data_IF_369882605871
#
_entry.id   IF_369882605871
#
_cell.length_a   1.000
_cell.length_b   1.000
_cell.length_c   1.000
_cell.angle_alpha   90.00
_cell.angle_beta   90.00
_cell.angle_gamma   90.00
#
_symmetry.space_group_name_H-M   'P 1'
#
loop_
_entity.id
_entity.type
_entity.pdbx_description
1 polymer ?
#
# COMPACT_ATOMS: atom_id res chain seq x y z
N UNK A 1 13.92 -24.49 -8.82
CA UNK A 1 13.08 -23.59 -8.46
C UNK A 1 11.79 -23.44 -9.25
N UNK A 2 10.55 -23.54 -8.13
CA UNK A 2 9.51 -22.90 -8.71
C UNK A 2 8.92 -21.55 -9.18
N UNK A 3 8.99 -21.59 -10.12
CA UNK A 3 8.41 -20.32 -11.25
C UNK A 3 7.45 -19.52 -10.66
N UNK A 4 7.81 -18.74 -9.96
CA UNK A 4 7.03 -17.75 -9.54
C UNK A 4 5.73 -16.87 -10.94
N UNK A 5 4.78 -17.71 -11.03
CA UNK A 5 3.73 -16.42 -12.12
C UNK A 5 3.28 -15.76 -11.03
N UNK A 6 3.50 -14.55 -12.36
CA UNK A 6 3.15 -13.27 -11.86
C UNK A 6 1.75 -13.02 -11.61
N UNK A 7 2.29 -12.38 -10.33
CA UNK A 7 0.61 -12.18 -9.34
C UNK A 7 -0.27 -11.42 -10.39
N UNK A 8 -1.27 -11.93 -11.37
CA UNK A 8 -2.56 -11.39 -11.44
C UNK A 8 -3.65 -12.18 -10.98
N UNK A 9 -3.73 -11.18 -9.74
CA UNK A 9 -5.09 -11.92 -8.52
C UNK A 9 -5.61 -11.02 -8.24
N UNK A 10 -7.14 -11.60 -8.13
CA UNK A 10 -8.11 -10.51 -7.79
C UNK A 10 -8.31 -11.26 -6.36
N UNK A 11 -8.17 -10.38 -5.09
CA UNK A 11 -8.37 -10.43 -3.95
C UNK A 11 -9.53 -11.14 -3.58
N UNK A 12 -9.70 -12.12 -2.73
CA UNK A 12 -10.92 -12.69 -2.37
C UNK A 12 -11.18 -12.52 -0.81
N UNK A 13 -11.79 -12.99 -0.58
CA UNK A 13 -12.36 -13.43 1.24
C UNK A 13 -13.05 -11.82 1.60
N UNK A 14 -13.06 -11.65 2.85
CA UNK A 14 -13.30 -10.39 3.46
C UNK A 14 -12.75 -9.20 3.34
N UNK A 15 -11.49 -8.82 2.71
CA UNK A 15 -10.98 -7.56 2.19
C UNK A 15 -11.29 -7.95 0.68
N UNK A 16 -11.51 -8.73 -0.24
CA UNK A 16 -11.65 -8.66 -1.25
C UNK A 16 -13.13 -8.43 -1.67
N UNK A 17 -13.87 -8.69 -0.93
CA UNK A 17 -15.50 -8.83 -0.93
C UNK A 17 -15.33 -7.09 -0.70
N UNK A 18 -14.77 -6.49 -0.45
CA UNK A 18 -14.80 -4.75 0.13
C UNK A 18 -13.85 -3.81 -0.56
N UNK A 19 -13.04 -4.66 -1.28
CA UNK A 19 -12.17 -3.77 -2.39
C UNK A 19 -12.34 -3.56 -3.44
N UNK A 20 -12.42 -1.77 -3.69
CA UNK A 20 -12.72 -1.44 -5.44
C UNK A 20 -11.85 -1.66 -6.56
N UNK A 21 -10.79 -2.35 -6.24
CA UNK A 21 -9.29 -2.46 -6.80
C UNK A 21 -9.44 -3.91 -6.71
N UNK A 22 -9.70 -4.71 -6.20
CA UNK A 22 -9.32 -6.31 -5.94
C UNK A 22 -8.26 -7.08 -6.92
N UNK A 23 -7.71 -5.96 -8.33
CA UNK A 23 -7.16 -6.63 -9.09
C UNK A 23 -5.51 -5.81 -8.92
N UNK A 24 -4.69 -7.43 -9.04
CA UNK A 24 -3.55 -6.95 -7.93
C UNK A 24 -2.54 -7.02 -9.46
N UNK A 25 -1.66 -6.53 -9.13
CA UNK A 25 -0.05 -6.95 -10.45
C UNK A 25 1.08 -6.32 -10.09
N UNK A 26 1.87 -7.63 -9.54
CA UNK A 26 3.11 -7.76 -8.20
C UNK A 26 3.86 -7.60 -9.75
N UNK A 27 4.80 -6.86 -9.64
CA UNK A 27 6.16 -7.20 -10.49
C UNK A 27 7.28 -7.60 -10.14
N UNK A 28 7.09 -7.93 -8.82
CA UNK A 28 8.06 -8.45 -7.66
C UNK A 28 7.59 -9.78 -7.10
N UNK A 29 7.79 -10.15 -6.78
CA UNK A 29 7.15 -11.80 -5.68
C UNK A 29 8.07 -12.62 -5.23
N UNK A 30 7.51 -13.37 -4.03
CA UNK A 30 8.27 -14.19 -3.25
C UNK A 30 9.21 -13.69 -1.66
N UNK A 31 8.88 -12.03 -1.60
CA UNK A 31 9.78 -11.58 -1.32
C UNK A 31 9.97 -10.17 -1.67
N UNK A 32 10.28 -9.14 -0.13
CA UNK A 32 10.06 -7.87 -0.09
C UNK A 32 11.28 -7.34 0.15
N UNK A 33 12.45 -6.12 -0.14
CA UNK A 33 13.49 -6.00 0.66
C UNK A 33 13.34 -5.03 1.17
N UNK A 34 12.34 -4.53 1.60
CA UNK A 34 11.85 -3.35 2.87
C UNK A 34 11.26 -4.44 3.96
N UNK A 35 11.52 -5.46 4.05
CA UNK A 35 11.38 -6.39 5.46
C UNK A 35 10.41 -5.91 6.40
N UNK A 36 9.65 -5.60 6.21
CA UNK A 36 8.12 -5.18 7.53
C UNK A 36 8.32 -5.84 8.22
N UNK A 37 8.11 -5.70 9.40
CA UNK A 37 7.82 -6.64 10.29
C UNK A 37 6.39 -7.06 10.52
N UNK A 38 5.65 -5.85 10.37
CA UNK A 38 4.84 -5.74 10.38
C UNK A 38 4.21 -6.25 9.31
N UNK A 39 4.12 -7.30 8.39
CA UNK A 39 4.25 -7.28 6.68
C UNK A 39 2.81 -8.34 6.72
N UNK A 40 1.60 -8.35 6.03
CA UNK A 40 0.68 -9.39 6.29
C UNK A 40 0.90 -10.52 5.06
N UNK A 41 1.76 -9.74 4.12
CA UNK A 41 1.83 -10.65 2.97
C UNK A 41 2.92 -11.72 3.58
N UNK A 42 4.26 -11.07 4.07
CA UNK A 42 5.34 -12.23 4.62
C UNK A 42 4.76 -13.01 5.88
N UNK A 43 3.86 -12.84 6.30
CA UNK A 43 3.64 -13.76 7.40
C UNK A 43 2.08 -14.86 6.47
N UNK A 44 1.56 -14.70 5.45
CA UNK A 44 1.14 -15.09 4.72
C UNK A 44 1.51 -16.36 3.53
N UNK A 45 2.43 -15.81 2.95
CA UNK A 45 3.81 -16.73 2.30
C UNK A 45 4.76 -17.64 2.48
N UNK A 46 5.27 -16.58 4.29
CA UNK A 46 5.95 -17.66 4.50
C UNK A 46 5.59 -19.08 5.52
N UNK A 47 4.21 -18.88 6.06
CA UNK A 47 3.50 -20.05 6.27
C UNK A 47 3.23 -20.97 5.08
N UNK A 48 3.12 -19.96 3.77
CA UNK A 48 3.01 -21.39 2.38
C UNK A 48 4.63 -22.11 2.27
N UNK A 49 5.64 -21.35 2.50
CA UNK A 49 7.20 -21.81 2.23
C UNK A 49 7.30 -20.42 0.79
N UNK A 50 6.57 -20.13 0.55
CA UNK A 50 7.15 -18.95 -0.51
C UNK A 50 7.57 -17.75 -0.59
N UNK A 51 8.37 -17.54 0.99
CA UNK A 51 8.87 -16.25 1.26
C UNK A 51 10.42 -16.24 1.24
N UNK A 52 10.95 -14.95 0.63
CA UNK A 52 12.37 -15.31 0.75
C UNK A 52 12.92 -13.98 0.39
N UNK A 53 12.94 -12.54 1.33
CA UNK A 53 13.39 -11.56 1.30
C UNK A 53 14.90 -11.34 -0.01
N UNK A 54 15.92 -12.44 0.83
CA UNK A 54 17.20 -12.51 -0.15
C UNK A 54 16.80 -12.61 -1.49
N UNK A 55 16.50 -13.26 -1.81
CA UNK A 55 16.31 -13.87 -3.23
C UNK A 55 14.68 -13.49 -3.75
N UNK A 56 14.20 -11.94 -3.94
CA UNK A 56 13.06 -11.82 -4.81
C UNK A 56 12.56 -12.20 -6.02
N UNK A 57 11.42 -13.00 -6.47
CA UNK A 57 11.65 -13.33 -7.89
C UNK A 57 11.14 -11.69 -8.69
N UNK A 58 11.82 -11.18 -9.82
CA UNK A 58 11.51 -10.55 -10.68
C UNK A 58 10.45 -10.81 -11.52
N UNK A 59 9.11 -10.26 -11.93
CA UNK A 59 7.99 -10.50 -12.92
C UNK A 59 8.11 -11.06 -14.43
N UNK A 60 7.82 -12.14 -14.93
CA UNK A 60 8.27 -12.16 -16.37
C UNK A 60 7.42 -11.02 -17.02
N UNK A 61 8.11 -10.31 -18.06
CA UNK A 61 7.51 -9.37 -18.69
C UNK A 61 6.63 -10.07 -19.92
N UNK A 62 6.48 -10.84 -20.12
CA UNK A 62 5.52 -11.64 -21.37
C UNK A 62 4.35 -11.98 -20.50
N UNK A 63 4.40 -12.24 -19.42
CA UNK A 63 3.32 -12.60 -18.16
C UNK A 63 2.31 -11.55 -17.86
N UNK A 64 3.03 -10.69 -17.70
CA UNK A 64 2.88 -9.13 -17.54
C UNK A 64 1.98 -8.51 -18.47
N UNK A 65 2.46 -8.45 -19.67
CA UNK A 65 1.74 -7.94 -20.95
C UNK A 65 0.48 -9.19 -20.94
N UNK A 66 0.44 -10.26 -20.68
CA UNK A 66 -0.67 -11.31 -21.12
C UNK A 66 -1.71 -10.68 -19.80
N UNK A 67 -1.66 -10.30 -18.68
CA UNK A 67 -2.51 -10.29 -17.42
C UNK A 67 -3.05 -8.96 -18.06
N UNK A 68 -2.01 -7.50 -18.16
CA UNK A 68 -2.38 -6.79 -18.65
C UNK A 68 -3.72 -6.80 -19.79
N UNK A 69 -3.34 -7.13 -21.01
CA UNK A 69 -4.45 -7.47 -21.57
C UNK A 69 -5.44 -8.50 -21.64
N UNK A 70 -5.45 -8.99 -20.81
CA UNK A 70 -6.52 -10.06 -20.14
C UNK A 70 -7.35 -8.82 -19.05
N UNK A 71 -6.62 -7.89 -18.09
CA UNK A 71 -7.55 -7.04 -17.41
C UNK A 71 -8.32 -6.14 -18.05
N UNK A 72 -7.87 -5.92 -19.35
CA UNK A 72 -8.60 -4.88 -20.43
C UNK A 72 -9.71 -5.57 -21.08
N UNK A 73 -9.46 -6.67 -21.24
CA UNK A 73 -10.69 -7.44 -22.17
C UNK A 73 -11.71 -7.61 -20.92
N UNK A 74 -11.61 -7.90 -19.51
CA UNK A 74 -12.82 -8.21 -18.61
C UNK A 74 -13.44 -6.76 -18.52
N UNK A 75 -12.51 -5.98 -18.87
CA UNK A 75 -13.58 -4.57 -18.39
C UNK A 75 -13.17 -3.40 -16.69
N UNK A 76 -11.59 -4.50 -16.68
CA UNK A 76 -10.80 -3.48 -15.55
C UNK A 76 -10.59 -2.34 -15.98
N UNK A 77 -10.41 -0.80 -15.25
CA UNK A 77 -10.01 0.11 -15.18
C UNK A 77 -8.99 0.21 -14.50
N UNK A 78 -8.61 0.11 -13.43
CA UNK A 78 -7.12 0.24 -12.62
C UNK A 78 -6.76 -1.12 -11.85
N UNK A 79 -5.72 -1.50 -12.43
CA UNK A 79 -5.22 -2.43 -11.21
C UNK A 79 -4.22 -1.76 -10.26
N UNK A 80 -3.97 -2.56 -9.52
CA UNK A 80 -2.93 -2.32 -7.89
C UNK A 80 -1.91 -2.76 -8.16
N UNK A 81 -0.64 -1.84 -8.32
CA UNK A 81 0.71 -2.35 -8.56
C UNK A 81 0.91 -2.42 -6.47
N UNK A 82 1.90 -3.46 -6.14
CA UNK A 82 2.27 -3.45 -5.18
C UNK A 82 1.28 -4.34 -3.72
N UNK A 83 1.04 -4.97 -4.34
CA UNK A 83 -0.42 -5.92 -3.40
C UNK A 83 0.34 -6.63 -2.93
N UNK A 84 1.40 -7.84 -2.90
CA UNK A 84 1.84 -8.40 -1.95
C UNK A 84 3.32 -8.30 -2.08
N UNK A 85 4.20 -7.47 -2.52
CA UNK A 85 5.31 -6.91 -2.43
C UNK A 85 5.61 -5.25 -3.00
N UNK A 86 6.26 -4.58 -2.39
CA UNK A 86 6.42 -3.77 -3.02
C UNK A 86 7.15 -3.42 -4.49
N UNK A 87 6.33 -2.62 -5.58
CA UNK A 87 6.42 -2.40 -6.98
C UNK A 87 7.80 -2.02 -7.05
N UNK A 88 8.47 -0.79 -5.69
CA UNK A 88 9.54 -0.19 -6.26
C UNK A 88 10.37 -0.35 -4.68
N UNK A 89 10.69 -1.77 -4.85
CA UNK A 89 11.46 -2.49 -3.65
C UNK A 89 13.28 -1.91 -4.60
N UNK A 90 14.20 -2.15 -4.01
CA UNK A 90 15.90 -1.92 -4.04
C UNK A 90 16.09 -2.45 -5.26
N UNK A 91 14.99 -3.99 -5.83
CA UNK A 91 15.27 -4.33 -7.50
C UNK A 91 14.98 -4.04 -8.73
N UNK A 92 14.01 -2.71 -8.05
CA UNK A 92 13.77 -1.99 -9.39
C UNK A 92 14.67 -1.47 -9.88
N UNK A 93 15.78 -1.16 -9.26
CA UNK A 93 16.81 0.04 -9.33
C UNK A 93 17.89 -0.69 -10.54
N UNK A 94 17.97 -2.21 -10.45
CA UNK A 94 18.13 -3.18 -11.24
C UNK A 94 17.44 -3.73 -12.69
N UNK A 95 16.36 -3.84 -12.02
CA UNK A 95 15.33 -4.57 -13.16
C UNK A 95 14.40 -3.75 -14.08
N UNK A 96 14.17 -3.05 -13.68
CA UNK A 96 13.32 -2.16 -14.13
C UNK A 96 11.96 -2.88 -14.95
N UNK A 97 11.15 -3.33 -13.83
CA UNK A 97 10.25 -4.55 -14.14
C UNK A 97 8.90 -3.41 -14.06
N UNK A 98 8.95 -2.70 -12.72
CA UNK A 98 7.80 -1.69 -12.37
C UNK A 98 7.78 -0.12 -13.59
N UNK A 99 9.03 -0.31 -13.97
CA UNK A 99 9.11 0.95 -15.09
C UNK A 99 8.51 0.41 -16.80
N UNK A 100 8.79 -1.04 -17.24
CA UNK A 100 8.54 -1.93 -18.38
C UNK A 100 6.72 -2.13 -17.78
N UNK A 101 6.62 -2.33 -16.82
CA UNK A 101 5.18 -2.46 -16.79
C UNK A 101 3.99 -1.15 -16.49
N UNK A 102 4.56 -0.04 -16.30
CA UNK A 102 3.79 1.11 -16.50
C UNK A 102 4.10 1.68 -17.46
N UNK A 103 5.06 1.44 -18.62
CA UNK A 103 4.90 1.88 -20.43
C UNK A 103 3.80 0.88 -20.62
N UNK A 104 3.53 -0.41 -20.59
CA UNK A 104 2.56 -1.16 -20.83
C UNK A 104 1.08 -1.26 -20.41
N UNK A 105 0.80 -0.89 -19.30
CA UNK A 105 -0.20 0.10 -18.41
C UNK A 105 -0.40 1.09 -19.43
N UNK A 106 0.42 2.30 -19.83
CA UNK A 106 -0.27 3.35 -20.36
C UNK A 106 -0.02 3.43 -21.97
N UNK A 107 0.36 2.50 -22.45
CA UNK A 107 0.08 2.14 -24.09
C UNK A 107 -0.90 1.16 -24.22
N UNK A 108 -1.80 0.26 -23.24
CA UNK A 108 -3.18 -0.48 -23.34
C UNK A 108 -4.46 0.68 -22.36
N UNK A 109 -4.00 1.58 -22.48
CA UNK A 109 -4.78 2.57 -21.54
C UNK A 109 -5.67 1.77 -20.10
N UNK A 110 -4.92 1.60 -19.22
CA UNK A 110 -5.52 0.75 -18.09
C UNK A 110 -5.07 1.40 -17.11
N UNK A 111 -5.86 1.87 -16.36
CA UNK A 111 -5.33 3.12 -15.38
C UNK A 111 -4.78 2.11 -14.10
N UNK A 112 -3.68 2.37 -12.95
CA UNK A 112 -3.24 1.74 -11.97
C UNK A 112 -2.91 2.51 -10.68
N UNK A 113 -2.77 2.09 -9.59
CA UNK A 113 -3.06 2.56 -8.43
C UNK A 113 -1.19 1.93 -7.76
N UNK A 114 -0.29 2.80 -7.68
CA UNK A 114 0.61 2.08 -6.76
C UNK A 114 0.85 2.63 -5.27
N UNK A 115 1.03 1.58 -4.68
CA UNK A 115 1.32 1.11 -2.91
C UNK A 115 2.64 1.16 -3.05
N UNK A 116 3.31 2.13 -2.31
CA UNK A 116 4.96 2.14 -2.16
C UNK A 116 5.41 2.89 -0.82
N UNK A 117 6.35 2.38 -0.49
CA UNK A 117 7.51 2.35 0.64
C UNK A 117 8.37 3.33 0.17
N UNK A 118 8.41 3.36 -1.22
CA UNK A 118 9.83 4.04 -1.47
C UNK A 118 9.88 5.38 -2.26
N UNK A 119 10.77 5.81 -2.04
CA UNK A 119 10.64 7.68 -3.02
C UNK A 119 11.06 7.09 -4.36
N UNK A 120 11.70 6.22 -4.40
CA UNK A 120 12.25 5.81 -6.01
C UNK A 120 10.74 6.08 -7.36
N UNK A 121 9.23 6.04 -6.33
CA UNK A 121 8.54 6.53 -7.19
C UNK A 121 8.08 7.79 -7.70
N UNK A 122 9.25 8.92 -6.97
CA UNK A 122 9.26 10.43 -7.58
C UNK A 122 10.66 10.51 -8.07
N UNK A 123 10.85 9.31 -8.62
CA UNK A 123 11.99 10.13 -9.31
C UNK A 123 11.81 10.11 -10.85
N UNK A 124 12.61 11.16 -11.80
CA UNK A 124 12.47 12.06 -12.78
C UNK A 124 12.36 11.10 -13.80
N UNK A 125 12.97 9.91 -14.09
CA UNK A 125 12.73 8.69 -15.14
C UNK A 125 11.38 8.36 -15.02
N UNK A 126 10.76 7.89 -14.07
CA UNK A 126 9.71 7.49 -13.52
C UNK A 126 8.33 8.88 -13.92
N UNK A 127 8.64 9.64 -12.98
CA UNK A 127 7.61 10.59 -13.25
C UNK A 127 7.68 11.27 -14.88
N UNK A 128 8.52 11.26 -15.80
CA UNK A 128 8.54 11.36 -17.48
C UNK A 128 7.16 10.36 -17.74
N UNK A 129 7.43 8.81 -17.07
CA UNK A 129 6.61 8.00 -18.25
C UNK A 129 5.08 8.35 -17.61
N UNK A 130 4.98 8.71 -16.38
CA UNK A 130 3.15 8.19 -15.83
C UNK A 130 2.52 9.12 -16.72
N UNK A 131 1.50 8.62 -16.84
CA UNK A 131 0.36 9.21 -17.67
C UNK A 131 -0.72 10.04 -16.06
N UNK A 132 -0.95 11.45 -16.38
CA UNK A 132 -2.04 11.78 -15.42
C UNK A 132 -2.87 11.24 -15.35
N UNK A 133 -3.60 10.92 -16.07
CA UNK A 133 -5.22 10.26 -16.32
C UNK A 133 -5.53 8.80 -15.87
N UNK A 134 -3.72 7.97 -15.65
CA UNK A 134 -4.20 6.41 -15.65
C UNK A 134 -3.27 6.70 -14.20
N UNK A 135 -2.65 7.15 -13.99
CA UNK A 135 -1.85 7.08 -12.43
C UNK A 135 -2.01 7.85 -11.19
N UNK A 136 -2.08 6.33 -10.36
CA UNK A 136 -3.05 7.27 -9.05
C UNK A 136 -1.77 6.51 -7.62
N UNK A 137 -1.37 7.05 -7.53
CA UNK A 137 -0.18 7.13 -6.19
C UNK A 137 -0.86 7.65 -4.76
N UNK A 138 -0.36 5.93 -3.49
CA UNK A 138 -0.43 5.85 -2.33
C UNK A 138 1.21 5.74 -1.73
N UNK A 139 1.57 6.60 -1.15
CA UNK A 139 3.21 6.44 -0.98
C UNK A 139 2.20 6.33 0.94
N UNK A 140 2.98 5.04 1.85
CA UNK A 140 2.96 4.38 2.75
C UNK A 140 4.12 4.77 3.29
N UNK A 141 3.53 6.03 4.40
CA UNK A 141 4.48 6.33 5.77
C UNK A 141 3.61 5.43 7.24
N UNK A 142 4.59 4.92 8.04
CA UNK A 142 3.81 4.71 9.20
C UNK A 142 4.60 5.68 10.90
N UNK A 143 5.75 6.22 10.70
CA UNK A 143 6.00 7.51 11.42
C UNK A 143 6.80 8.57 9.94
N UNK A 144 7.00 9.98 10.79
CA UNK A 144 7.57 11.08 10.27
C UNK A 144 9.11 11.36 11.00
N UNK A 145 9.38 10.77 11.45
CA UNK A 145 10.75 11.30 12.31
C UNK A 145 11.88 9.78 11.92
N UNK A 146 12.85 10.29 10.95
CA UNK A 146 13.95 9.85 10.72
C UNK A 146 14.60 9.13 11.58
N UNK A 147 15.03 9.73 12.67
CA UNK A 147 15.78 8.95 13.56
C UNK A 147 14.86 7.75 14.54
N UNK A 148 13.45 8.45 15.16
CA UNK A 148 12.94 7.15 15.47
C UNK A 148 12.76 6.12 14.57
N UNK A 149 12.61 6.05 13.31
CA UNK A 149 12.60 5.23 12.03
C UNK A 149 13.39 4.54 12.25
N UNK A 150 15.11 4.95 12.23
CA UNK A 150 15.97 3.84 12.05
C UNK A 150 15.87 3.44 13.68
N UNK A 151 15.80 4.13 14.87
CA UNK A 151 15.83 3.27 16.17
C UNK A 151 14.82 1.93 16.17
N UNK A 152 13.53 2.37 15.64
CA UNK A 152 12.49 1.00 15.64
C UNK A 152 13.08 0.20 14.90
N UNK A 153 13.95 0.28 13.92
CA UNK A 153 14.34 -0.77 12.59
C UNK A 153 13.28 -1.84 12.02
N UNK A 154 11.94 -1.18 12.34
CA UNK A 154 11.16 -2.19 11.88
C UNK A 154 9.93 -2.75 10.37
N UNK A 155 11.28 -1.95 9.86
CA UNK A 155 11.00 -2.29 7.80
C UNK A 155 12.84 -1.04 7.55
N UNK A 156 13.00 -1.97 5.84
CA UNK A 156 13.94 -1.31 5.59
C UNK A 156 13.85 -0.86 4.23
N UNK A 157 13.13 0.20 4.50
CA UNK A 157 11.80 0.83 3.07
C UNK A 157 12.70 2.47 3.18
N UNK A 158 12.34 3.26 2.17
CA UNK A 158 13.11 4.25 2.56
C UNK A 158 12.40 5.45 3.85
N UNK A 159 13.53 6.11 4.09
CA UNK A 159 13.23 6.84 5.18
C UNK A 159 12.38 8.13 5.27
N UNK A 160 11.35 8.35 5.97
CA UNK A 160 9.92 8.91 6.36
C UNK A 160 10.43 10.57 5.45
N UNK A 161 11.49 11.28 5.78
CA UNK A 161 11.32 12.43 4.98
C UNK A 161 11.27 12.40 3.30
N UNK A 162 11.94 11.15 2.99
CA UNK A 162 11.85 11.00 2.08
C UNK A 162 10.80 10.31 1.05
N UNK A 163 9.90 10.23 1.64
CA UNK A 163 8.74 9.41 1.53
C UNK A 163 8.13 10.67 1.31
N UNK A 164 8.16 11.27 2.05
CA UNK A 164 6.79 13.06 2.20
C UNK A 164 7.48 13.74 1.07
N UNK A 165 8.74 13.87 0.62
CA UNK A 165 9.30 15.04 -0.32
C UNK A 165 8.49 13.64 -2.00
N UNK A 166 8.69 12.82 -2.10
CA UNK A 166 8.05 12.01 -3.07
C UNK A 166 6.61 12.01 -3.05
N UNK A 167 5.61 12.10 -2.15
CA UNK A 167 4.64 12.69 -2.20
C UNK A 167 4.41 14.28 -2.49
N UNK A 168 5.15 15.05 -1.66
CA UNK A 168 5.19 16.87 -2.01
C UNK A 168 5.40 16.65 -3.74
N UNK A 169 6.39 16.43 -4.36
CA UNK A 169 6.78 16.43 -5.76
C UNK A 169 5.71 15.92 -6.78
N UNK A 170 4.74 14.89 -6.58
CA UNK A 170 4.10 14.10 -7.17
C UNK A 170 2.70 14.72 -7.04
N UNK A 171 2.34 15.35 -5.83
CA UNK A 171 1.60 16.72 -6.07
C UNK A 171 1.38 17.42 -6.75
N UNK A 172 2.50 18.35 -6.40
CA UNK A 172 2.88 19.93 -7.20
C UNK A 172 3.38 19.76 -8.31
N UNK A 173 3.28 18.37 -9.27
CA UNK A 173 3.24 17.47 -10.61
C UNK A 173 1.97 17.53 -10.88
N UNK A 174 0.60 17.64 -10.14
CA UNK A 174 -0.36 17.32 -10.25
C UNK A 174 -1.01 16.06 -10.23
N UNK A 175 -0.35 15.01 -9.70
CA UNK A 175 -1.35 13.77 -10.14
C UNK A 175 -2.16 13.62 -8.90
N UNK A 176 -2.49 12.13 -8.96
CA UNK A 176 -3.35 12.26 -8.06
C UNK A 176 -2.71 11.23 -7.08
N UNK A 177 -2.55 11.60 -6.38
CA UNK A 177 -1.41 11.04 -4.64
C UNK A 177 -2.18 11.31 -3.54
N UNK A 178 -1.93 10.05 -2.68
CA UNK A 178 -2.09 10.60 -0.75
C UNK A 178 -1.14 9.67 -0.21
N UNK A 179 -1.24 10.19 0.94
CA UNK A 179 -0.66 9.88 2.07
C UNK A 179 -0.90 8.22 2.04
N UNK A 180 -0.61 7.22 2.63
CA UNK A 180 -1.16 5.98 2.96
C UNK A 180 -0.70 5.95 4.72
N UNK A 181 -1.53 5.79 5.40
CA UNK A 181 -0.74 5.58 6.72
C UNK A 181 -1.24 4.20 7.09
N UNK A 182 -0.45 3.31 6.62
CA UNK A 182 -0.94 1.74 6.36
C UNK A 182 0.53 1.02 7.34
N UNK A 183 0.39 -0.01 8.50
CA UNK A 183 -0.56 0.85 9.65
C UNK A 183 0.09 2.24 10.22
N UNK A 184 -1.34 2.94 10.71
CA UNK A 184 -1.40 3.48 11.45
C UNK A 184 -1.22 3.15 12.96
N UNK A 185 -0.08 3.20 13.34
CA UNK A 185 0.24 3.34 14.72
C UNK A 185 0.52 4.42 15.61
N UNK A 186 -0.21 4.46 16.45
CA UNK A 186 -0.41 5.88 17.08
C UNK A 186 0.63 6.26 17.92
N UNK A 187 1.79 5.73 18.74
CA UNK A 187 2.86 5.55 19.28
C UNK A 187 3.99 6.30 18.27
N UNK A 188 3.96 5.75 17.08
CA UNK A 188 4.87 6.18 15.95
C UNK A 188 4.66 7.49 15.22
N UNK A 189 3.15 8.31 15.51
CA UNK A 189 3.00 9.53 14.91
C UNK A 189 2.99 10.86 15.26
N UNK A 190 3.72 11.57 14.47
CA UNK A 190 3.35 12.63 15.49
C UNK A 190 2.50 13.37 14.54
N UNK A 191 0.89 13.57 15.30
CA UNK A 191 0.38 14.22 14.26
C UNK A 191 0.08 15.25 14.07
N UNK A 192 0.80 16.25 14.84
CA UNK A 192 0.98 18.35 14.35
C UNK A 192 2.04 18.02 13.37
N UNK A 193 3.21 17.42 13.35
CA UNK A 193 3.93 17.15 12.18
C UNK A 193 3.14 16.79 10.92
N UNK A 194 2.26 15.75 11.02
CA UNK A 194 1.85 15.10 10.00
C UNK A 194 0.52 16.41 8.94
N UNK A 195 -0.47 17.22 10.15
CA UNK A 195 -1.17 17.64 9.96
C UNK A 195 -0.35 19.43 9.72
N UNK A 196 0.60 19.65 9.44
CA UNK A 196 1.45 20.48 8.83
C UNK A 196 2.09 20.18 7.63
N UNK A 197 1.75 19.37 6.89
CA UNK A 197 2.61 18.77 6.00
C UNK A 197 1.98 19.52 4.16
N UNK A 198 1.06 19.85 4.56
CA UNK A 198 0.09 20.54 3.46
C UNK A 198 -0.35 19.26 2.32
N UNK A 199 -0.56 18.13 3.04
CA UNK A 199 -1.00 16.62 1.83
C UNK A 199 -2.56 16.74 2.11
N UNK A 200 -2.87 16.87 0.90
CA UNK A 200 -4.54 16.80 0.65
C UNK A 200 -5.02 15.56 0.84
N UNK A 201 -4.38 14.94 1.10
CA UNK A 201 -5.39 13.29 0.87
C UNK A 201 -4.38 12.65 1.61
N UNK A 202 -5.22 11.25 2.42
CA UNK A 202 -4.63 10.36 3.11
C UNK A 202 -5.65 9.32 2.77
N UNK A 203 -5.57 8.16 3.12
CA UNK A 203 -5.80 6.41 3.48
C UNK A 203 -5.41 6.27 4.80
N UNK A 204 -5.94 5.72 5.71
CA UNK A 204 -5.70 5.17 6.75
C UNK A 204 -6.26 3.84 6.69
N UNK A 205 -4.72 2.81 7.18
CA UNK A 205 -5.46 1.61 7.79
C UNK A 205 -4.62 1.39 9.09
N UNK A 206 -5.56 0.38 10.17
CA UNK A 206 -5.18 0.11 11.71
C UNK A 206 -4.49 -1.41 11.04
N UNK A 207 -3.41 -1.59 12.10
CA UNK A 207 -2.82 -2.39 12.07
C UNK A 207 -3.42 -3.70 12.12
N UNK A 208 -3.55 -4.57 11.87
CA UNK A 208 -4.25 -6.41 11.73
C UNK A 208 -3.01 -7.03 12.41
N UNK A 209 -3.69 -7.54 13.45
CA UNK A 209 -2.64 -8.24 14.44
C UNK A 209 -3.08 -10.17 14.51
N UNK A 210 -1.41 -10.81 14.06
CA UNK A 210 -1.81 -12.12 14.07
C UNK A 210 -0.48 -12.74 14.66
N UNK A 211 -0.58 -14.10 15.40
CA UNK A 211 0.74 -14.19 16.00
C UNK A 211 1.94 -14.19 15.42
N UNK A 212 1.77 -14.83 13.80
CA UNK A 212 3.08 -13.93 13.12
C UNK A 212 3.88 -12.58 13.12
N UNK A 213 2.59 -11.33 13.33
CA UNK A 213 3.23 -9.96 13.96
C UNK A 213 3.50 -10.06 15.06
N UNK A 214 2.98 -10.41 16.24
CA UNK A 214 3.09 -10.69 17.51
C UNK A 214 4.21 -10.79 17.59
N UNK A 215 4.89 -12.12 16.87
CA UNK A 215 6.41 -12.46 16.92
C UNK A 215 7.63 -11.56 16.53
N UNK A 216 7.51 -10.52 15.52
CA UNK A 216 7.86 -10.09 14.59
C UNK A 216 8.06 -8.58 14.86
N UNK A 217 7.35 -8.08 15.61
CA UNK A 217 6.89 -6.73 15.68
C UNK A 217 6.40 -6.77 17.24
N UNK A 218 7.46 -5.50 17.55
CA UNK A 218 7.08 -5.29 19.27
C UNK A 218 6.77 -3.96 19.23
N UNK A 219 5.48 -3.95 20.20
CA UNK A 219 4.40 -2.92 19.82
C UNK A 219 3.34 -3.32 21.81
N UNK A 220 2.56 -2.29 21.95
CA UNK A 220 1.62 -2.68 22.74
C UNK A 220 0.56 -2.92 22.16
N UNK A 221 -0.16 -4.25 22.71
CA UNK A 221 -0.72 -5.38 21.98
C UNK A 221 -2.30 -4.96 22.56
N UNK A 222 -2.60 -4.30 24.06
CA UNK A 222 -3.20 -4.50 24.94
C UNK A 222 -4.48 -4.03 24.56
N UNK A 223 -4.73 -3.22 23.68
CA UNK A 223 -5.65 -2.40 22.86
C UNK A 223 -6.38 -3.42 21.89
N UNK A 224 -5.67 -4.60 21.47
CA UNK A 224 -5.87 -4.92 20.12
C UNK A 224 -7.24 -6.27 20.76
N UNK A 225 -8.18 -6.04 20.95
CA UNK A 225 -9.20 -6.53 21.62
C UNK A 225 -10.22 -7.07 20.65
N UNK A 226 -10.74 -6.64 19.61
CA UNK A 226 -11.67 -7.30 18.83
C UNK A 226 -11.24 -8.49 17.66
N UNK A 227 -11.21 -9.56 18.11
CA UNK A 227 -10.94 -10.77 16.80
C UNK A 227 -11.97 -10.96 16.22
N UNK A 228 -11.60 -10.69 14.51
CA UNK A 228 -12.61 -10.90 13.56
C UNK A 228 -11.41 -12.02 12.34
N UNK A 229 -11.68 -12.45 11.74
CA UNK A 229 -11.20 -13.11 10.47
C UNK A 229 -9.54 -13.06 10.70
N UNK A 230 -9.61 -13.87 11.86
CA UNK A 230 -8.04 -14.52 12.20
C UNK A 230 -7.29 -13.52 12.54
N UNK A 231 -7.75 -12.47 12.84
CA UNK A 231 -6.52 -11.38 13.32
C UNK A 231 -7.33 -10.06 14.20
N UNK A 232 -6.41 -9.73 15.47
CA UNK A 232 -6.84 -9.02 16.48
C UNK A 232 -6.66 -7.86 16.19
N UNK A 233 -7.60 -6.56 16.43
CA UNK A 233 -8.22 -5.37 16.00
C UNK A 233 -8.03 -4.34 16.88
N UNK A 234 -7.93 -3.09 16.92
CA UNK A 234 -8.20 -2.28 17.65
C UNK A 234 -9.83 -1.97 17.28
N UNK A 235 -10.81 -2.01 18.46
CA UNK A 235 -12.15 -1.43 18.90
C UNK A 235 -12.92 -0.17 18.23
N UNK A 236 -13.67 -0.35 17.57
CA UNK A 236 -14.02 1.01 16.55
C UNK A 236 -13.83 2.22 17.46
N UNK A 237 -14.04 2.53 18.42
CA UNK A 237 -14.22 3.36 19.44
C UNK A 237 -13.16 4.18 19.72
N UNK A 238 -11.82 2.99 19.90
CA UNK A 238 -9.93 3.62 19.28
C UNK A 238 -9.50 3.88 18.41
N UNK A 239 -10.14 3.25 17.05
CA UNK A 239 -10.23 3.88 15.86
C UNK A 239 -10.47 4.90 15.65
N UNK A 240 -11.72 5.53 15.94
CA UNK A 240 -12.48 6.71 16.02
C UNK A 240 -11.58 7.97 16.77
N UNK A 241 -11.15 7.46 17.96
CA UNK A 241 -10.16 8.25 18.86
C UNK A 241 -9.15 8.46 18.21
N UNK A 242 -8.52 7.61 17.51
CA UNK A 242 -6.81 8.25 16.55
C UNK A 242 -7.24 9.09 15.43
N UNK A 243 -8.27 8.55 14.48
CA UNK A 243 -8.34 9.34 13.06
C UNK A 243 -8.98 10.57 13.91
N UNK A 244 -9.36 11.16 14.43
CA UNK A 244 -9.92 12.49 15.18
C UNK A 244 -8.70 13.62 15.48
N UNK A 245 -7.14 12.70 15.69
CA UNK A 245 -5.61 13.61 15.12
C UNK A 245 -5.79 14.05 13.92
N UNK A 246 -6.30 12.94 12.96
CA UNK A 246 -5.53 13.67 11.69
C UNK A 246 -6.64 14.38 11.03
N UNK A 247 -5.93 15.59 10.36
CA UNK A 247 -6.67 16.69 10.25
C UNK A 247 -6.19 17.20 9.15
N UNK A 248 -6.37 16.14 7.48
CA UNK A 248 -5.93 15.99 6.15
C UNK A 248 -7.37 16.31 5.81
N UNK A 249 -7.29 17.26 4.55
CA UNK A 249 -8.54 17.86 3.81
C UNK A 249 -9.31 16.19 3.38
N UNK A 250 -9.02 15.52 2.50
CA UNK A 250 -9.22 14.12 2.48
C UNK A 250 -9.03 12.89 3.08
N UNK A 251 -9.71 12.56 3.91
CA UNK A 251 -9.66 11.02 4.62
C UNK A 251 -10.37 10.52 3.95
N UNK A 252 -9.93 8.85 3.28
CA UNK A 252 -10.10 7.97 3.29
C UNK A 252 -9.96 6.94 4.38
N UNK A 253 -10.64 5.75 4.64
CA UNK A 253 -10.18 4.32 5.16
C UNK A 253 -10.38 3.27 4.28
N UNK A 254 -9.44 2.32 4.79
CA UNK A 254 -9.34 1.20 4.52
C UNK A 254 -8.96 -0.14 5.63
N UNK A 255 -10.51 -0.96 5.18
CA UNK A 255 -10.55 -1.81 6.07
C UNK A 255 -11.29 -3.16 6.00
N UNK A 256 -11.48 -3.88 6.52
CA UNK A 256 -11.58 -5.86 6.62
C UNK A 256 -12.64 -5.94 7.67
N UNK A 257 -12.87 -6.08 8.89
CA UNK A 257 -13.93 -5.71 9.43
C UNK A 257 -14.91 -5.25 9.59
N UNK A 258 -16.16 -6.25 9.00
CA UNK A 258 -17.67 -5.47 8.64
C UNK A 258 -18.33 -4.36 9.13
N UNK A 259 -17.98 -4.33 10.54
CA UNK A 259 -18.73 -3.02 11.14
C UNK A 259 -18.07 -2.09 10.81
N UNK A 260 -16.91 -2.18 10.96
CA UNK A 260 -16.14 -0.78 11.02
C UNK A 260 -15.79 -0.14 9.02
N UNK A 261 -16.29 -1.32 8.75
CA UNK A 261 -16.08 -1.13 7.18
C UNK A 261 -17.22 -0.27 7.14
N UNK A 262 -18.47 -0.58 7.25
CA UNK A 262 -20.01 0.20 7.15
C UNK A 262 -20.02 1.56 7.71
N UNK A 263 -19.55 1.52 9.04
CA UNK A 263 -19.18 3.12 9.78
C UNK A 263 -18.51 3.85 9.09
N UNK A 264 -16.74 3.31 8.57
CA UNK A 264 -16.33 4.15 7.66
C UNK A 264 -16.94 4.96 6.48
N UNK A 265 -17.17 4.03 5.97
CA UNK A 265 -18.17 4.93 4.41
C UNK A 265 -19.04 5.14 4.86
N UNK A 266 -20.09 5.19 5.27
CA UNK A 266 -21.69 6.12 5.93
C UNK A 266 -20.78 7.21 6.25
N UNK A 267 -19.44 7.50 7.27
CA UNK A 267 -19.45 8.69 7.85
C UNK A 267 -18.15 8.97 7.86
N UNK A 268 -17.18 8.81 6.83
CA UNK A 268 -15.77 8.88 6.86
C UNK A 268 -15.27 9.62 5.46
N UNK A 269 -15.23 7.98 4.83
CA UNK A 269 -14.77 7.93 3.46
C UNK A 269 -16.12 8.95 2.65
N UNK A 270 -15.47 9.97 1.50
CA UNK A 270 -15.87 10.67 0.99
C UNK A 270 -16.39 10.51 -0.41
N UNK A 271 -15.78 9.43 -1.06
CA UNK A 271 -16.80 8.50 -1.79
C UNK A 271 -17.30 7.02 -1.58
N UNK A 272 -18.21 6.93 -1.71
CA UNK A 272 -18.54 5.85 -0.77
C UNK A 272 -18.93 4.55 -2.27
N UNK A 273 -18.49 5.03 -3.14
CA UNK A 273 -18.46 3.56 -3.84
C UNK A 273 -16.85 3.79 -4.80
N UNK A 274 -15.84 4.43 -3.48
CA UNK A 274 -14.17 4.40 -3.71
C UNK A 274 -13.63 4.45 -2.25
N UNK A 275 -13.17 2.93 -1.45
CA UNK A 275 -12.34 3.60 -0.63
C UNK A 275 -11.05 4.34 -0.86
N UNK A 276 -10.46 3.99 -2.21
CA UNK A 276 -9.31 4.45 -1.84
C UNK A 276 -9.29 6.03 -2.16
N UNK A 277 -10.68 6.47 -2.98
CA UNK A 277 -11.29 7.82 -3.23
C UNK A 277 -9.98 8.66 -4.35
N UNK A 278 -10.08 8.32 -5.40
CA UNK A 278 -9.16 7.81 -7.14
C UNK A 278 -9.79 9.14 -7.73
N UNK A 279 -9.30 9.77 -8.00
CA UNK A 279 -9.45 10.99 -8.75
C UNK A 279 -9.70 10.10 -9.98
N UNK A 280 -11.30 10.74 -10.39
CA UNK A 280 -12.03 10.18 -11.93
C UNK A 280 -11.67 11.08 -13.16
#
# INVERSE_FOLDING_TARGET
MKSFSVFYKEVSGAEGNKCFYPTRLDTYGCGCQHDCSYCYAKSILSFRGLWNNEKPVVGNMKQIKNAIIKAKKSGIKVVRLGGMTDCFQPLELKYRATYQTIRLLNKYKLGYLIVTKSHLVANDEYMKIYDKDLAHFQVTTTCLDDDLYKKLDYEKASVPSKRIEAIKKLQDAGFDVGIRLSPLIEEYMDFDKLNSLGIQKALVEFLRVNHWIKKWFDIDYSKFTLKENGYEHLPLEEKKRILAKVKIPEISMCEDVEEHYNYWMDNVNPNKNDCCNLRR
#
